data_IF_269706994848
#
_entry.id   IF_269706994848
#
_cell.length_a   1.000
_cell.length_b   1.000
_cell.length_c   1.000
_cell.angle_alpha   90.00
_cell.angle_beta   90.00
_cell.angle_gamma   90.00
#
_symmetry.space_group_name_H-M   'P 1'
#
loop_
_entity.id
_entity.type
_entity.pdbx_description
1 polymer ?
#
# COMPACT_ATOMS: atom_id res chain seq x y z
N UNK A 1 -12.88 5.37 -10.22
CA UNK A 1 -13.19 4.96 -11.44
C UNK A 1 -12.22 4.33 -12.23
N UNK A 2 -13.05 2.75 -13.07
CA UNK A 2 -11.79 1.67 -12.85
C UNK A 2 -10.60 1.91 -14.14
N UNK A 3 -9.83 1.43 -14.35
CA UNK A 3 -8.65 1.72 -15.32
C UNK A 3 -9.61 0.81 -16.21
N UNK A 4 -10.29 1.69 -17.48
CA UNK A 4 -10.25 0.85 -18.55
C UNK A 4 -11.51 -0.24 -18.64
N UNK A 5 -12.00 -0.78 -19.59
CA UNK A 5 -12.70 -1.83 -19.53
C UNK A 5 -12.43 -2.76 -19.30
N UNK A 6 -11.40 -3.35 -18.57
CA UNK A 6 -10.71 -4.83 -18.39
C UNK A 6 -10.77 -4.68 -16.33
N UNK A 7 -11.95 -5.44 -16.10
CA UNK A 7 -12.13 -5.74 -14.51
C UNK A 7 -11.10 -6.94 -14.25
N UNK A 8 -10.11 -6.52 -14.04
CA UNK A 8 -9.17 -7.01 -13.40
C UNK A 8 -9.01 -7.01 -11.90
N UNK A 9 -9.14 -8.08 -10.80
CA UNK A 9 -8.36 -8.29 -9.46
C UNK A 9 -7.61 -9.22 -9.36
N UNK A 10 -6.87 -9.23 -8.43
CA UNK A 10 -6.05 -9.92 -7.81
C UNK A 10 -5.95 -9.95 -6.35
N UNK A 11 -5.97 -11.49 -5.74
CA UNK A 11 -6.01 -11.62 -4.66
C UNK A 11 -4.98 -12.63 -4.50
N UNK A 12 -4.11 -11.81 -3.35
CA UNK A 12 -2.98 -12.43 -2.89
C UNK A 12 -3.09 -12.90 -1.30
N UNK A 13 -2.98 -14.09 -0.96
CA UNK A 13 -2.67 -14.62 0.34
C UNK A 13 -1.51 -15.21 0.80
N UNK A 14 -0.75 -14.96 2.08
CA UNK A 14 0.51 -15.09 2.70
C UNK A 14 0.49 -14.26 4.05
N UNK A 15 1.68 -14.67 3.97
CA UNK A 15 2.51 -14.29 5.67
C UNK A 15 2.99 -12.73 5.49
N UNK A 16 2.46 -11.56 6.08
CA UNK A 16 2.82 -10.55 6.53
C UNK A 16 3.59 -10.31 7.88
N UNK A 17 4.80 -9.78 7.57
CA UNK A 17 6.20 -9.09 8.10
C UNK A 17 6.39 -7.65 8.13
N UNK A 18 6.81 -6.74 9.29
CA UNK A 18 7.14 -5.68 9.32
C UNK A 18 8.56 -5.28 8.46
N UNK A 19 8.63 -4.14 7.92
CA UNK A 19 9.96 -4.22 7.31
C UNK A 19 10.62 -3.13 7.90
N UNK A 20 12.27 -3.50 7.70
CA UNK A 20 13.04 -3.17 8.82
C UNK A 20 12.80 -1.57 9.11
N UNK A 21 13.45 -0.70 10.00
CA UNK A 21 13.70 0.01 10.19
C UNK A 21 14.00 1.10 9.17
N UNK A 22 15.50 0.40 8.76
CA UNK A 22 16.24 0.72 7.55
C UNK A 22 15.59 0.92 6.47
N UNK A 23 14.92 -0.01 5.74
CA UNK A 23 14.19 0.00 4.65
C UNK A 23 13.02 1.03 5.10
N UNK A 24 12.51 1.06 5.90
CA UNK A 24 11.17 1.97 5.86
C UNK A 24 11.79 3.67 5.87
N UNK A 25 13.05 4.24 6.67
CA UNK A 25 13.74 5.19 6.16
C UNK A 25 14.38 5.35 4.90
N UNK A 26 14.46 4.42 3.91
CA UNK A 26 14.72 4.50 2.81
C UNK A 26 13.69 4.89 1.97
N UNK A 27 12.77 4.23 2.06
CA UNK A 27 11.32 3.94 1.66
C UNK A 27 10.58 5.84 1.92
N UNK A 28 10.56 6.04 3.41
CA UNK A 28 9.76 7.66 3.58
C UNK A 28 10.60 8.69 2.91
N UNK A 29 12.42 8.44 2.90
CA UNK A 29 13.11 9.37 2.38
C UNK A 29 13.02 9.67 0.38
N UNK A 30 12.17 8.75 -0.32
CA UNK A 30 12.05 8.49 -1.20
C UNK A 30 10.86 9.36 -1.83
N UNK A 31 10.18 9.73 -0.91
CA UNK A 31 8.97 10.04 -0.98
C UNK A 31 9.42 11.77 -1.07
N UNK A 32 8.20 12.17 -2.00
CA UNK A 32 8.42 13.88 -2.13
C UNK A 32 8.03 14.67 -0.65
N UNK A 33 8.77 15.80 -0.80
CA UNK A 33 8.66 16.72 0.79
C UNK A 33 7.02 16.28 1.24
N UNK A 34 5.94 17.03 0.56
CA UNK A 34 5.17 17.38 0.55
C UNK A 34 4.05 15.79 1.46
N UNK A 35 4.85 14.77 0.98
CA UNK A 35 4.42 13.41 1.44
C UNK A 35 4.86 13.25 2.40
N UNK A 36 6.30 13.48 2.69
CA UNK A 36 6.82 13.51 4.16
C UNK A 36 5.67 13.98 5.25
N UNK A 37 5.67 15.79 5.12
CA UNK A 37 5.14 16.42 5.42
C UNK A 37 3.75 15.94 5.70
N UNK A 38 2.56 15.97 5.49
CA UNK A 38 1.59 14.92 5.42
C UNK A 38 1.48 13.52 6.10
N UNK A 39 2.02 12.93 6.61
CA UNK A 39 2.61 11.68 6.83
C UNK A 39 2.55 12.09 8.60
N UNK A 40 3.56 13.14 8.58
CA UNK A 40 3.15 13.71 10.18
C UNK A 40 2.01 14.46 10.83
N UNK A 41 1.47 15.31 9.37
CA UNK A 41 0.46 15.99 9.77
C UNK A 41 -1.24 15.62 9.85
N UNK A 42 -1.07 14.33 9.23
CA UNK A 42 -2.32 13.35 9.21
C UNK A 42 -2.59 12.55 10.46
N UNK A 43 -3.63 12.60 11.14
CA UNK A 43 -3.71 11.17 11.77
C UNK A 43 -4.88 10.15 11.24
N UNK A 44 -3.97 9.58 10.71
CA UNK A 44 -4.66 8.74 9.35
C UNK A 44 -6.00 8.02 9.76
N UNK A 45 -7.42 8.05 9.22
CA UNK A 45 -8.36 7.53 9.33
C UNK A 45 -9.08 8.22 10.85
N UNK A 46 -8.80 8.85 11.14
CA UNK A 46 -9.45 9.51 12.82
C UNK A 46 -10.38 10.53 12.05
N UNK A 47 -11.46 10.90 12.99
CA UNK A 47 -12.44 11.70 12.45
C UNK A 47 -11.88 13.14 12.50
N UNK A 48 -12.00 13.85 10.98
CA UNK A 48 -11.44 15.48 11.11
C UNK A 48 -12.74 16.04 10.90
N UNK A 49 -12.75 17.15 11.81
CA UNK A 49 -13.92 17.87 12.40
C UNK A 49 -13.90 18.92 11.29
N UNK A 50 -12.84 19.65 11.01
CA UNK A 50 -12.36 20.64 9.60
C UNK A 50 -11.37 20.55 8.99
N UNK A 51 -11.54 20.71 7.34
CA UNK A 51 -10.36 20.35 6.59
C UNK A 51 -9.46 21.33 6.62
N UNK A 52 -9.61 22.56 7.62
CA UNK A 52 -8.93 23.91 7.75
C UNK A 52 -7.76 23.08 8.54
N UNK A 53 -8.38 22.02 9.88
CA UNK A 53 -7.57 21.90 10.96
C UNK A 53 -6.30 21.20 10.08
N UNK A 54 -6.38 19.89 9.45
CA UNK A 54 -5.42 19.67 8.73
C UNK A 54 -4.68 20.62 7.70
N UNK A 55 -4.93 21.59 7.17
CA UNK A 55 -4.20 22.54 6.73
C UNK A 55 -3.09 23.24 7.82
N UNK A 56 -3.61 23.61 8.60
CA UNK A 56 -2.91 23.91 9.97
C UNK A 56 -2.20 23.22 10.38
N UNK A 57 -2.16 21.94 10.53
CA UNK A 57 -1.30 20.77 11.11
C UNK A 57 -0.38 20.93 10.06
N UNK A 58 -0.39 20.76 8.66
CA UNK A 58 1.00 21.16 7.71
C UNK A 58 1.05 22.04 7.71
N UNK A 59 0.65 23.23 8.00
CA UNK A 59 1.70 24.64 7.59
C UNK A 59 2.62 24.16 9.04
N UNK A 60 1.93 23.66 10.33
CA UNK A 60 3.16 23.66 11.87
C UNK A 60 3.89 23.09 11.64
N UNK A 61 4.16 21.56 10.60
CA UNK A 61 4.98 20.78 10.56
C UNK A 61 5.75 21.08 9.28
N UNK A 62 5.57 21.87 8.42
CA UNK A 62 6.35 22.53 7.16
C UNK A 62 6.97 23.40 8.14
N UNK A 63 6.77 24.20 9.21
CA UNK A 63 7.52 24.96 9.65
C UNK A 63 8.37 24.22 10.39
N UNK A 64 8.15 23.31 11.41
CA UNK A 64 9.26 22.36 11.91
C UNK A 64 10.20 21.80 11.26
N UNK A 65 9.59 21.46 9.69
CA UNK A 65 10.95 20.57 9.17
C UNK A 65 10.40 21.62 7.84
N UNK A 66 11.41 22.10 7.24
CA UNK A 66 11.69 22.78 6.39
C UNK A 66 12.04 22.15 4.87
N UNK A 67 11.91 22.76 3.61
CA UNK A 67 11.96 21.28 2.38
C UNK A 67 13.65 21.65 2.30
N UNK A 68 14.46 22.33 3.17
CA UNK A 68 15.76 23.08 2.83
C UNK A 68 16.41 22.04 4.08
N UNK A 69 15.71 21.02 5.11
CA UNK A 69 15.76 20.42 6.17
C UNK A 69 15.84 18.62 5.70
N UNK A 70 16.12 18.11 7.09
CA UNK A 70 15.57 16.74 6.86
C UNK A 70 14.47 16.34 7.30
N UNK A 71 13.65 16.02 7.11
CA UNK A 71 12.17 15.37 7.30
C UNK A 71 12.36 13.69 7.76
N UNK A 72 12.62 13.51 9.56
CA UNK A 72 12.80 11.81 10.00
C UNK A 72 11.03 11.65 9.63
N UNK A 73 11.44 10.50 9.62
CA UNK A 73 9.98 9.33 9.62
C UNK A 73 9.73 9.56 10.98
N UNK A 74 8.17 9.40 11.06
CA UNK A 74 7.47 9.91 12.63
C UNK A 74 7.21 7.98 12.80
N UNK A 75 7.52 8.05 14.24
CA UNK A 75 7.69 6.26 14.55
C UNK A 75 6.58 5.73 14.21
N UNK A 76 5.26 5.80 14.36
CA UNK A 76 4.50 5.42 13.66
C UNK A 76 4.29 5.25 12.31
N UNK A 77 5.09 5.91 11.76
CA UNK A 77 5.07 4.88 10.28
C UNK A 77 6.06 4.36 9.75
N UNK A 78 5.79 2.85 9.02
CA UNK A 78 6.33 1.59 8.80
C UNK A 78 5.64 1.29 7.76
N UNK A 79 5.85 -0.05 7.09
CA UNK A 79 5.55 -0.66 5.90
C UNK A 79 5.89 -2.57 6.36
N UNK A 80 5.06 -3.15 5.39
CA UNK A 80 4.61 -4.32 5.63
C UNK A 80 5.14 -5.41 4.10
N UNK A 81 5.73 -6.01 4.75
CA UNK A 81 5.73 -6.97 3.29
C UNK A 81 4.83 -8.61 3.49
N UNK A 82 4.19 -8.49 2.55
CA UNK A 82 3.44 -9.81 1.96
C UNK A 82 4.18 -10.92 1.35
N UNK A 83 4.31 -11.87 1.82
CA UNK A 83 5.31 -13.13 1.06
C UNK A 83 3.80 -13.70 0.53
N UNK A 84 3.69 -14.15 -0.80
CA UNK A 84 2.21 -14.37 -1.19
C UNK A 84 2.68 -16.20 -1.20
N UNK A 85 1.83 -16.81 -0.68
CA UNK A 85 1.62 -18.21 -0.95
C UNK A 85 0.18 -18.86 -2.20
N UNK A 86 -0.23 -17.68 -1.53
CA UNK A 86 -1.39 -17.74 -3.03
C UNK A 86 -1.32 -16.84 -3.70
N UNK A 87 -1.77 -16.80 -4.78
CA UNK A 87 -2.26 -15.20 -5.76
C UNK A 87 -3.18 -15.80 -6.73
N UNK A 88 -3.90 -15.66 -6.80
CA UNK A 88 -5.35 -15.46 -7.80
C UNK A 88 -5.24 -14.38 -8.65
N UNK A 89 -5.43 -14.60 -10.15
CA UNK A 89 -6.14 -13.72 -11.08
C UNK A 89 -7.26 -13.43 -11.76
N UNK A 90 -8.00 -12.68 -11.34
CA UNK A 90 -9.82 -12.57 -11.59
C UNK A 90 -10.07 -11.48 -12.99
N UNK A 91 -10.03 -12.23 -14.22
CA UNK A 91 -10.63 -11.68 -15.25
C UNK A 91 -12.18 -11.82 -15.74
N UNK A 92 -12.83 -10.94 -15.25
CA UNK A 92 -14.09 -10.46 -15.68
C UNK A 92 -14.67 -11.05 -17.26
N UNK A 93 -15.73 -12.00 -16.98
CA UNK A 93 -16.10 -12.22 -18.22
C UNK A 93 -17.79 -12.11 -18.54
N UNK A 94 -18.21 -12.23 -19.99
CA UNK A 94 -19.53 -11.87 -19.94
C UNK A 94 -20.50 -13.05 -18.97
N UNK A 95 -21.73 -12.73 -18.74
CA UNK A 95 -23.04 -13.85 -18.46
C UNK A 95 -21.93 -14.53 -16.95
N UNK A 96 -21.26 -13.79 -16.01
CA UNK A 96 -20.53 -14.04 -15.56
C UNK A 96 -19.73 -15.32 -15.19
N UNK A 97 -19.44 -15.75 -16.46
CA UNK A 97 -18.09 -16.59 -16.32
C UNK A 97 -17.18 -15.96 -16.34
N UNK A 98 -16.51 -15.74 -15.25
CA UNK A 98 -15.33 -15.10 -15.05
C UNK A 98 -14.08 -16.10 -14.94
N UNK A 99 -12.55 -15.65 -15.94
CA UNK A 99 -11.63 -16.58 -15.65
C UNK A 99 -10.47 -16.38 -14.48
N UNK A 100 -10.82 -17.40 -13.66
CA UNK A 100 -9.92 -17.52 -12.64
C UNK A 100 -8.47 -18.09 -12.81
N UNK A 101 -7.67 -17.41 -12.16
CA UNK A 101 -5.79 -18.14 -12.40
C UNK A 101 -5.72 -18.10 -10.95
N UNK A 102 -5.22 -19.56 -10.48
CA UNK A 102 -4.94 -19.23 -8.98
C UNK A 102 -3.06 -19.59 -9.36
N UNK A 103 -2.35 -19.34 -8.77
CA UNK A 103 -1.23 -19.93 -8.34
C UNK A 103 -0.95 -20.27 -6.60
N UNK A 104 0.06 -21.47 -6.72
CA UNK A 104 -0.07 -21.49 -5.28
C UNK A 104 1.54 -22.19 -5.29
N UNK A 105 2.81 -21.44 -3.73
CA UNK A 105 3.58 -21.84 -3.87
C UNK A 105 3.63 -23.46 -2.80
N UNK A 106 4.47 -24.19 -3.71
CA UNK A 106 4.94 -25.79 -3.14
C UNK A 106 5.70 -25.76 -2.23
N UNK A 107 5.50 -26.97 -1.22
CA UNK A 107 7.18 -26.93 -0.41
C UNK A 107 8.32 -26.72 -0.66
N UNK A 108 8.91 -27.04 -2.13
CA UNK A 108 9.98 -26.40 -3.12
C UNK A 108 10.34 -25.15 -3.34
N UNK A 109 9.32 -24.55 -3.24
CA UNK A 109 9.33 -23.10 -3.80
C UNK A 109 9.08 -22.77 -5.03
N UNK A 110 8.11 -23.82 -5.71
CA UNK A 110 8.08 -23.85 -6.85
C UNK A 110 6.50 -23.04 -6.90
N UNK A 111 5.79 -22.79 -7.92
CA UNK A 111 4.62 -21.97 -7.96
C UNK A 111 3.87 -23.08 -9.02
N UNK A 112 3.00 -24.01 -8.83
CA UNK A 112 1.59 -24.58 -9.15
C UNK A 112 0.83 -24.01 -9.60
N UNK A 113 0.04 -24.03 -10.96
CA UNK A 113 -1.06 -23.32 -11.70
C UNK A 113 -1.99 -23.79 -12.08
N UNK A 114 -3.35 -23.10 -11.58
CA UNK A 114 -4.79 -24.03 -11.86
C UNK A 114 -5.88 -22.91 -12.27
N UNK A 115 -6.52 -23.49 -13.00
CA UNK A 115 -7.98 -22.73 -13.26
C UNK A 115 -8.70 -23.26 -12.41
N UNK A 116 -9.88 -21.98 -12.15
CA UNK A 116 -11.09 -22.37 -10.93
C UNK A 116 -12.26 -22.18 -12.14
N UNK A 117 -13.00 -22.55 -11.45
CA UNK A 117 -14.67 -22.45 -12.06
C UNK A 117 -14.68 -21.21 -11.34
N UNK A 118 -15.77 -20.22 -12.12
CA UNK A 118 -16.02 -19.21 -11.74
C UNK A 118 -17.17 -19.26 -10.98
#
# INVERSE_FOLDING_TARGET
RGLGDVYKRQRLVGKISEVSSNEADKYYNSRKYGSRIGAWASNQSKILKKREDLYKSIEKFKKKYPDTGVVPRPPYWSGWILKPKEIEFWLDGENRIHERLKYVITENGEWDKFLLSP
#
